data_IF_899118530979
#
_entry.id   IF_899118530979
#
_cell.length_a   1.000
_cell.length_b   1.000
_cell.length_c   1.000
_cell.angle_alpha   90.00
_cell.angle_beta   90.00
_cell.angle_gamma   90.00
#
_symmetry.space_group_name_H-M   'P 1'
#
loop_
_entity.id
_entity.type
_entity.pdbx_description
1 polymer ?
#
# COMPACT_ATOMS: atom_id res chain seq x y z
N UNK A 1 9.32 -14.61 -15.15
CA UNK A 1 8.54 -15.24 -13.56
C UNK A 1 7.36 -14.72 -13.80
N UNK A 2 6.39 -15.57 -13.17
CA UNK A 2 5.16 -14.92 -12.90
C UNK A 2 4.95 -14.10 -11.38
N UNK A 3 4.56 -13.03 -11.80
CA UNK A 3 4.62 -12.08 -10.60
C UNK A 3 3.21 -11.74 -10.15
N UNK A 4 2.66 -11.14 -8.58
CA UNK A 4 1.17 -10.65 -8.47
C UNK A 4 1.06 -9.75 -7.54
N UNK A 5 0.90 -9.02 -7.62
CA UNK A 5 1.06 -8.04 -6.82
C UNK A 5 -0.58 -7.42 -6.00
N UNK A 6 0.00 -8.00 -4.94
CA UNK A 6 -1.54 -7.66 -3.96
C UNK A 6 -1.97 -6.58 -3.65
N UNK A 7 -3.13 -5.95 -3.61
CA UNK A 7 -3.53 -4.58 -3.44
C UNK A 7 -4.90 -5.08 -2.86
N UNK A 8 -5.51 -3.50 -2.24
CA UNK A 8 -6.62 -3.37 -1.44
C UNK A 8 -7.83 -3.48 -2.72
N UNK A 9 -8.52 -4.33 -2.43
CA UNK A 9 -10.01 -4.68 -3.72
C UNK A 9 -10.32 -2.96 -3.96
N UNK A 10 -10.48 -2.74 -5.25
CA UNK A 10 -10.66 -1.66 -5.98
C UNK A 10 -9.60 -0.54 -6.32
N UNK A 11 -7.87 -1.22 -5.59
CA UNK A 11 -7.03 -0.41 -5.70
C UNK A 11 -6.11 -1.10 -7.50
N UNK A 12 -6.83 -1.68 -7.57
CA UNK A 12 -6.37 -2.79 -8.86
C UNK A 12 -5.80 -1.64 -10.03
N UNK A 13 -6.80 -1.02 -10.46
CA UNK A 13 -6.39 -0.14 -11.76
C UNK A 13 -4.75 0.44 -11.67
N UNK A 14 -4.53 1.25 -9.87
CA UNK A 14 -3.92 1.74 -10.11
C UNK A 14 -2.38 1.08 -10.01
N UNK A 15 -2.41 -0.32 -9.25
CA UNK A 15 -1.31 -0.85 -9.71
C UNK A 15 -1.32 -1.33 -10.69
N UNK A 16 -1.99 -1.81 -11.72
CA UNK A 16 -1.82 -1.70 -12.61
C UNK A 16 -1.01 -0.15 -13.77
N UNK A 17 -1.23 0.72 -13.58
CA UNK A 17 -1.02 2.13 -13.85
C UNK A 17 0.52 2.02 -13.83
N UNK A 18 1.02 1.55 -12.26
CA UNK A 18 2.03 1.65 -11.83
C UNK A 18 3.02 0.56 -12.59
N UNK A 19 2.62 -0.39 -12.84
CA UNK A 19 3.12 -1.80 -13.21
C UNK A 19 3.25 -1.17 -14.76
N UNK A 20 2.40 -0.68 -15.15
CA UNK A 20 3.23 -0.48 -17.20
C UNK A 20 3.83 0.80 -17.13
N UNK A 21 4.39 1.63 -15.98
CA UNK A 21 5.00 2.25 -15.93
C UNK A 21 6.77 2.16 -16.16
N UNK A 22 6.55 0.71 -15.75
CA UNK A 22 7.89 -0.25 -15.93
C UNK A 22 7.92 -0.71 -17.28
N UNK A 23 7.33 -0.42 -17.73
CA UNK A 23 7.29 -1.60 -19.08
C UNK A 23 6.68 -3.00 -19.30
N UNK A 24 6.12 -3.15 -18.24
CA UNK A 24 6.09 -4.38 -17.83
C UNK A 24 4.55 -4.71 -18.00
N UNK A 25 4.14 -5.73 -18.76
CA UNK A 25 2.70 -6.44 -19.30
C UNK A 25 2.22 -7.20 -18.32
N UNK A 26 0.94 -6.53 -17.45
CA UNK A 26 0.08 -7.42 -16.99
C UNK A 26 -0.49 -8.68 -17.86
N UNK A 27 -0.76 -9.62 -17.37
CA UNK A 27 -1.84 -10.53 -17.32
C UNK A 27 -2.82 -10.28 -16.80
N UNK A 28 -3.99 -10.62 -17.85
CA UNK A 28 -5.62 -10.12 -17.43
C UNK A 28 -5.74 -11.09 -16.18
N UNK A 29 -5.56 -11.04 -15.19
CA UNK A 29 -6.47 -11.56 -14.24
C UNK A 29 -7.40 -10.99 -13.80
N UNK A 30 -8.75 -12.41 -13.24
CA UNK A 30 -10.25 -11.69 -13.35
C UNK A 30 -9.84 -11.95 -11.56
N UNK A 31 -8.96 -11.93 -10.84
CA UNK A 31 -8.63 -12.04 -9.27
C UNK A 31 -8.87 -10.61 -9.02
N UNK A 32 -10.07 -10.43 -8.37
CA UNK A 32 -9.82 -9.61 -7.07
C UNK A 32 -8.78 -9.06 -6.29
N UNK A 33 -8.35 -8.21 -6.05
CA UNK A 33 -7.07 -7.65 -5.42
C UNK A 33 -5.75 -7.85 -5.84
N UNK A 34 -5.68 -7.88 -6.33
CA UNK A 34 -4.03 -8.03 -7.37
C UNK A 34 -4.07 -8.12 -8.58
N UNK A 35 -2.84 -7.78 -9.64
CA UNK A 35 -2.51 -8.00 -10.71
C UNK A 35 -1.35 -8.92 -11.17
N UNK A 36 -1.73 -9.92 -11.82
CA UNK A 36 -0.80 -10.75 -11.99
C UNK A 36 0.45 -10.06 -13.32
N UNK A 37 1.48 -10.42 -13.20
CA UNK A 37 2.25 -9.55 -14.62
C UNK A 37 3.37 -10.34 -14.62
N UNK A 38 4.18 -10.83 -16.10
CA UNK A 38 5.26 -11.19 -15.98
C UNK A 38 6.33 -10.41 -16.00
N UNK A 39 7.73 -10.79 -15.34
CA UNK A 39 8.57 -10.20 -15.38
C UNK A 39 10.13 -10.90 -14.63
N UNK A 40 10.97 -10.09 -14.64
CA UNK A 40 12.47 -11.37 -14.34
C UNK A 40 12.67 -11.00 -13.11
N UNK A 41 13.64 -11.23 -12.39
CA UNK A 41 14.09 -11.05 -10.73
C UNK A 41 14.16 -9.37 -10.53
N UNK A 42 15.01 -8.93 -11.60
CA UNK A 42 15.79 -7.44 -11.86
C UNK A 42 14.02 -6.62 -11.33
N UNK A 43 13.04 -6.75 -12.69
CA UNK A 43 11.31 -6.33 -12.03
C UNK A 43 10.86 -6.71 -10.69
N UNK A 44 10.94 -7.85 -10.59
CA UNK A 44 11.05 -8.10 -9.00
C UNK A 44 11.45 -7.09 -7.88
N UNK A 45 12.64 -7.21 -7.94
CA UNK A 45 13.26 -6.29 -7.37
C UNK A 45 12.91 -4.65 -7.58
N UNK A 46 12.60 -4.25 -8.55
CA UNK A 46 12.15 -2.97 -9.27
C UNK A 46 10.85 -2.51 -8.65
N UNK A 47 10.21 -3.28 -8.22
CA UNK A 47 8.13 -3.29 -7.84
C UNK A 47 8.05 -3.51 -6.61
N UNK A 48 9.28 -4.05 -6.04
CA UNK A 48 8.98 -3.84 -4.22
C UNK A 48 9.45 -2.71 -4.18
N UNK A 49 10.86 -2.11 -5.09
CA UNK A 49 11.57 -0.94 -4.76
C UNK A 49 10.27 0.21 -4.53
N UNK A 50 9.37 0.01 -5.78
CA UNK A 50 8.80 1.42 -6.23
C UNK A 50 7.29 1.60 -6.38
N UNK A 51 6.66 -0.07 -6.38
CA UNK A 51 4.97 0.11 -5.94
C UNK A 51 4.35 0.59 -4.34
N UNK A 52 3.75 1.81 -4.86
CA UNK A 52 3.12 2.42 -3.70
C UNK A 52 1.97 2.04 -3.12
N UNK A 53 1.14 1.41 -4.37
CA UNK A 53 0.04 1.35 -3.91
C UNK A 53 -0.34 -0.57 -3.82
N UNK A 54 0.67 -1.26 -4.06
CA UNK A 54 0.43 -2.53 -3.95
C UNK A 54 1.05 -2.65 -2.25
N UNK A 55 0.18 -3.86 -1.66
CA UNK A 55 0.49 -4.26 -0.62
C UNK A 55 1.93 -5.22 -0.13
N UNK A 56 1.75 -6.06 -1.33
CA UNK A 56 2.80 -7.15 -0.66
C UNK A 56 2.98 -7.56 -2.55
N UNK A 57 4.01 -8.40 -2.83
CA UNK A 57 4.55 -8.73 -4.06
C UNK A 57 5.41 -10.63 -4.01
N UNK A 58 4.15 -11.49 -4.76
CA UNK A 58 4.53 -12.79 -4.94
C UNK A 58 5.36 -13.11 -6.23
N UNK A 59 5.62 -14.07 -6.12
CA UNK A 59 6.47 -14.91 -6.90
C UNK A 59 4.99 -16.38 -6.77
N UNK A 60 4.25 -16.30 -7.84
CA UNK A 60 3.69 -17.65 -8.34
C UNK A 60 4.61 -18.68 -8.76
N UNK A 61 5.31 -19.64 -7.92
CA UNK A 61 5.51 -21.16 -7.88
C UNK A 61 4.71 -22.30 -9.45
N UNK A 62 3.69 -22.37 -8.74
CA UNK A 62 2.90 -23.06 -10.65
C UNK A 62 1.76 -22.83 -9.95
N UNK A 63 0.46 -23.40 -10.29
CA UNK A 63 -1.29 -24.23 -9.87
C UNK A 63 -1.09 -25.92 -10.29
N UNK A 64 -2.15 -26.11 -9.74
CA UNK A 64 -1.95 -27.35 -9.99
C UNK A 64 -3.31 -28.24 -9.58
N UNK A 65 -4.04 -29.31 -10.03
CA UNK A 65 -4.88 -29.34 -9.08
C UNK A 65 -4.33 -30.57 -8.34
N UNK A 66 -5.22 -30.59 -7.09
CA UNK A 66 -4.87 -31.77 -5.83
C UNK A 66 -6.41 -31.80 -5.28
N UNK A 67 -6.98 -33.34 -5.23
CA UNK A 67 -8.17 -33.65 -4.36
C UNK A 67 -8.01 -34.08 -2.95
N UNK A 68 -6.67 -34.51 -2.60
CA UNK A 68 -5.58 -35.22 -1.94
C UNK A 68 -4.86 -34.81 -1.47
N UNK A 69 -4.04 -35.23 -0.52
CA UNK A 69 -3.18 -34.87 0.57
C UNK A 69 -1.64 -35.47 -0.10
N UNK A 70 -1.67 -36.60 -0.63
CA UNK A 70 -0.85 -37.31 -1.18
C UNK A 70 -0.42 -36.36 -2.93
N UNK A 71 -1.06 -36.30 -3.03
CA UNK A 71 -1.02 -35.65 -4.56
C UNK A 71 -0.87 -34.25 -4.18
N UNK A 72 -1.14 -33.36 -3.80
CA UNK A 72 -0.91 -32.07 -2.75
C UNK A 72 0.92 -31.94 -2.34
N UNK A 73 1.43 -32.64 -1.26
CA UNK A 73 2.34 -33.60 -1.07
C UNK A 73 3.57 -33.69 -2.68
N UNK A 74 3.33 -34.60 -3.07
CA UNK A 74 4.27 -34.72 -4.53
C UNK A 74 4.24 -33.58 -5.14
N UNK A 75 3.28 -32.90 -5.35
CA UNK A 75 3.21 -32.06 -6.99
C UNK A 75 3.42 -30.80 -5.92
N UNK A 76 3.36 -30.57 -5.06
CA UNK A 76 4.71 -29.11 -4.32
C UNK A 76 5.76 -29.53 -4.19
N UNK A 77 6.51 -30.97 -4.35
CA UNK A 77 7.56 -31.39 -3.69
C UNK A 77 8.28 -30.42 -5.26
N UNK A 78 7.94 -30.58 -6.61
CA UNK A 78 8.25 -30.67 -7.74
C UNK A 78 8.66 -29.16 -8.03
N UNK A 79 8.66 -27.86 -7.07
CA UNK A 79 8.90 -26.99 -7.40
C UNK A 79 10.19 -26.69 -6.36
N UNK A 80 11.09 -25.62 -7.24
CA UNK A 80 12.83 -25.52 -7.21
C UNK A 80 12.46 -24.42 -5.67
N UNK A 81 12.74 -25.32 -4.67
CA UNK A 81 12.33 -24.44 -3.36
C UNK A 81 13.94 -24.28 -2.69
N UNK A 82 14.81 -24.31 -3.33
CA UNK A 82 15.97 -24.57 -2.77
C UNK A 82 16.74 -23.14 -3.85
N UNK A 83 15.82 -22.50 -4.50
CA UNK A 83 15.89 -21.08 -5.30
C UNK A 83 15.58 -19.88 -3.72
N UNK A 84 14.79 -20.77 -3.16
CA UNK A 84 13.98 -19.57 -2.17
C UNK A 84 14.18 -19.47 -0.73
N UNK A 85 14.61 -20.55 -0.17
CA UNK A 85 14.29 -21.21 0.63
C UNK A 85 16.06 -21.50 1.13
N UNK A 86 16.76 -21.16 2.55
CA UNK A 86 17.77 -21.56 2.79
C UNK A 86 17.19 -22.91 4.20
N UNK A 87 17.88 -23.71 4.16
CA UNK A 87 17.59 -24.88 4.99
C UNK A 87 17.53 -24.32 6.86
N UNK A 88 18.29 -23.58 6.86
CA UNK A 88 17.92 -22.70 8.29
C UNK A 88 16.90 -21.77 8.81
N UNK A 89 16.47 -21.39 8.17
CA UNK A 89 15.40 -20.26 7.92
C UNK A 89 14.03 -21.04 8.17
N UNK A 90 13.12 -20.50 9.03
CA UNK A 90 11.77 -21.39 9.40
C UNK A 90 11.18 -20.25 8.17
N UNK A 91 9.61 -21.50 7.94
CA UNK A 91 8.45 -20.89 6.77
C UNK A 91 7.73 -21.00 7.90
N UNK A 92 6.98 -19.57 7.16
CA UNK A 92 5.84 -19.63 7.59
C UNK A 92 4.44 -19.76 6.39
N UNK A 93 3.36 -20.46 6.84
CA UNK A 93 2.36 -21.41 5.56
C UNK A 93 1.03 -21.26 5.79
N UNK A 94 0.45 -19.65 4.90
CA UNK A 94 -0.87 -19.16 5.52
C UNK A 94 -1.67 -20.00 3.79
N UNK A 95 -2.71 -20.54 4.44
CA UNK A 95 -3.60 -21.33 3.42
C UNK A 95 -4.64 -20.74 3.66
N UNK A 96 -5.33 -20.16 2.22
CA UNK A 96 -6.77 -20.06 2.00
C UNK A 96 -7.49 -21.16 1.21
N UNK A 97 -9.05 -22.01 1.45
CA UNK A 97 -9.34 -23.01 1.02
C UNK A 97 -10.75 -22.12 0.75
N UNK A 98 -10.98 -22.52 -1.01
CA UNK A 98 -12.24 -21.73 -0.73
C UNK A 98 -13.07 -22.98 -1.88
N UNK A 99 -14.57 -23.68 -1.75
CA UNK A 99 -14.79 -24.71 -2.48
C UNK A 99 -14.21 -26.00 -3.12
N UNK A 100 -13.39 -26.46 -1.83
CA UNK A 100 -12.23 -27.67 -2.23
C UNK A 100 -12.18 -28.37 -1.39
N UNK A 101 -11.95 -29.41 -1.66
CA UNK A 101 -12.08 -30.90 -0.78
C UNK A 101 -10.46 -30.54 0.07
N UNK A 102 -10.15 -30.18 -0.16
CA UNK A 102 -8.68 -30.17 0.77
C UNK A 102 -9.25 -28.61 1.64
N UNK A 103 -9.66 -28.74 2.67
CA UNK A 103 -10.82 -27.68 3.43
C UNK A 103 -9.97 -26.95 4.80
N UNK A 104 -9.15 -28.04 5.51
CA UNK A 104 -8.40 -28.11 6.57
C UNK A 104 -6.92 -27.32 6.55
N UNK A 105 -7.23 -25.88 6.47
CA UNK A 105 -5.75 -25.22 6.16
C UNK A 105 -4.56 -25.56 6.84
N UNK A 106 -4.61 -26.03 8.31
CA UNK A 106 -3.23 -27.00 8.68
C UNK A 106 -3.13 -28.08 8.42
N UNK A 107 -3.76 -28.79 8.23
CA UNK A 107 -3.44 -30.15 7.55
C UNK A 107 -2.71 -29.74 6.20
N UNK A 108 -3.32 -28.57 5.12
CA UNK A 108 -2.51 -28.67 4.09
C UNK A 108 -1.23 -27.59 4.12
N UNK A 109 -1.53 -27.06 5.27
CA UNK A 109 0.04 -26.28 5.60
C UNK A 109 1.07 -27.16 5.96
N UNK A 110 0.67 -28.14 6.89
CA UNK A 110 1.67 -29.28 6.99
C UNK A 110 1.96 -30.13 5.96
N UNK A 111 1.41 -30.02 5.44
CA UNK A 111 1.19 -31.31 3.79
C UNK A 111 2.77 -30.44 2.69
N UNK A 112 2.55 -29.18 3.05
CA UNK A 112 3.03 -28.12 1.79
C UNK A 112 4.85 -28.18 2.27
N UNK A 113 4.57 -27.71 3.76
CA UNK A 113 5.70 -28.48 4.84
C UNK A 113 6.79 -29.63 4.49
N UNK A 114 5.84 -30.58 4.52
CA UNK A 114 6.53 -31.82 4.26
C UNK A 114 6.72 -32.00 3.09
N UNK A 115 6.13 -31.31 1.63
CA UNK A 115 6.55 -31.17 0.26
C UNK A 115 8.04 -30.78 0.45
N UNK A 116 8.24 -29.37 0.81
CA UNK A 116 9.49 -28.58 1.04
C UNK A 116 10.38 -29.92 1.32
N UNK A 117 10.03 -30.14 2.97
CA UNK A 117 10.89 -31.37 2.72
C UNK A 117 12.04 -31.86 2.45
N UNK A 118 10.76 -32.25 1.70
CA UNK A 118 11.51 -34.03 0.81
C UNK A 118 12.07 -33.23 -0.17
N UNK A 119 11.49 -31.90 -0.96
CA UNK A 119 12.73 -31.40 -1.90
C UNK A 119 14.13 -31.12 -1.22
N UNK A 120 13.97 -30.13 -0.21
CA UNK A 120 15.33 -29.85 0.46
C UNK A 120 16.02 -30.60 0.94
N UNK A 121 15.85 -32.09 1.06
CA UNK A 121 16.19 -33.31 1.70
C UNK A 121 16.75 -32.83 3.67
N UNK A 122 16.06 -31.80 3.83
CA UNK A 122 15.93 -31.23 4.96
C UNK A 122 15.22 -31.07 5.99
N UNK A 123 14.62 -30.61 6.98
CA UNK A 123 13.10 -30.97 7.64
C UNK A 123 13.40 -29.22 8.02
N UNK A 124 12.15 -28.99 7.13
CA UNK A 124 11.44 -27.54 7.15
C UNK A 124 10.71 -26.98 8.78
N UNK A 125 11.34 -25.91 9.34
CA UNK A 125 10.37 -25.70 10.82
C UNK A 125 9.39 -24.39 10.49
N UNK A 126 8.22 -25.07 10.72
CA UNK A 126 7.00 -23.67 10.30
C UNK A 126 7.20 -22.83 11.48
N UNK A 127 6.45 -21.97 11.27
CA UNK A 127 6.51 -20.81 12.15
C UNK A 127 5.07 -20.65 11.96
N UNK A 128 4.46 -20.34 13.59
CA UNK A 128 3.06 -20.40 13.48
C UNK A 128 2.65 -18.74 13.07
N UNK A 129 1.62 -18.21 12.46
CA UNK A 129 1.89 -16.95 11.67
C UNK A 129 1.24 -16.27 12.99
N UNK A 130 2.12 -15.23 13.47
CA UNK A 130 2.00 -13.82 14.14
C UNK A 130 0.70 -13.02 13.47
N UNK A 131 0.16 -12.12 13.75
CA UNK A 131 -0.37 -11.25 13.03
C UNK A 131 0.02 -10.50 11.92
N UNK A 132 -0.10 -10.47 10.76
CA UNK A 132 0.01 -9.59 9.73
C UNK A 132 1.31 -8.41 9.91
N UNK A 133 1.07 -7.99 11.41
CA UNK A 133 1.52 -6.34 11.32
C UNK A 133 2.81 -6.67 12.30
N UNK A 134 3.89 -8.06 12.59
CA UNK A 134 4.61 -8.31 13.36
C UNK A 134 5.51 -8.71 12.44
N UNK A 135 6.73 -7.98 12.42
CA UNK A 135 8.09 -8.54 11.85
C UNK A 135 8.05 -10.01 12.29
N UNK A 136 8.55 -10.63 10.96
CA UNK A 136 8.37 -12.40 10.96
C UNK A 136 9.86 -12.22 9.82
N UNK A 137 10.65 -13.16 10.70
CA UNK A 137 11.69 -13.43 10.02
C UNK A 137 11.78 -14.41 8.82
N UNK A 138 10.49 -15.36 9.27
CA UNK A 138 10.35 -16.39 8.32
C UNK A 138 10.12 -15.51 7.29
N UNK A 139 10.09 -17.06 6.13
CA UNK A 139 9.80 -16.74 4.62
C UNK A 139 8.64 -17.32 4.43
N UNK A 140 7.67 -16.48 3.97
CA UNK A 140 5.72 -16.78 3.99
C UNK A 140 5.56 -17.40 2.56
N UNK A 141 5.14 -18.52 2.50
CA UNK A 141 4.62 -19.01 1.60
C UNK A 141 2.79 -19.23 1.46
N UNK A 142 2.05 -18.41 0.54
CA UNK A 142 0.82 -18.19 0.66
C UNK A 142 0.41 -19.53 0.15
N UNK A 143 -0.68 -20.58 0.09
CA UNK A 143 -1.15 -21.69 -0.29
C UNK A 143 -2.89 -21.03 -0.99
N UNK A 144 -3.43 -21.02 -1.90
CA UNK A 144 -4.67 -20.83 -2.46
C UNK A 144 -5.15 -21.96 -2.85
N UNK A 145 -6.13 -22.63 -2.59
CA UNK A 145 -7.06 -23.84 -2.86
C UNK A 145 -8.53 -22.96 -3.44
N UNK A 146 -8.91 -23.46 -4.81
CA UNK A 146 -9.97 -23.12 -5.06
C UNK A 146 -10.35 -23.61 -6.38
N UNK A 147 -11.69 -24.47 -5.39
CA UNK A 147 -12.51 -25.45 -6.68
C UNK A 147 -11.08 -26.68 -6.93
N UNK A 148 -10.41 -26.97 -6.21
CA UNK A 148 -9.24 -28.06 -5.96
C UNK A 148 -8.39 -27.43 -6.94
N UNK A 149 -8.44 -25.99 -7.49
CA UNK A 149 -6.90 -25.63 -8.03
C UNK A 149 -6.15 -24.78 -6.90
N UNK A 150 -5.03 -25.31 -6.65
CA UNK A 150 -3.58 -25.47 -5.79
C UNK A 150 -2.84 -23.95 -6.20
N UNK A 151 -2.88 -22.84 -6.07
CA UNK A 151 -1.79 -21.97 -6.76
C UNK A 151 -0.50 -22.04 -5.31
N UNK A 152 0.49 -21.72 -5.84
CA UNK A 152 1.59 -22.08 -4.87
C UNK A 152 2.39 -20.55 -5.14
N UNK A 153 2.51 -19.79 -4.01
CA UNK A 153 3.15 -18.42 -3.83
C UNK A 153 4.02 -18.04 -2.90
N UNK A 154 5.40 -17.31 -3.65
CA UNK A 154 6.28 -17.04 -2.17
C UNK A 154 6.25 -15.63 -1.86
N UNK A 155 6.47 -14.78 -0.61
CA UNK A 155 6.27 -13.30 -0.75
C UNK A 155 7.70 -13.10 -0.55
N UNK A 156 7.84 -12.27 -1.55
CA UNK A 156 8.80 -11.43 -1.63
C UNK A 156 9.11 -10.17 -0.94
N UNK A 157 8.38 -9.78 -0.71
CA UNK A 157 8.32 -8.19 0.29
C UNK A 157 8.74 -8.33 1.92
N UNK A 158 8.07 -9.43 2.27
CA UNK A 158 8.24 -9.68 3.76
C UNK A 158 7.19 -8.83 4.80
N UNK A 159 8.08 -7.65 5.31
CA UNK A 159 6.81 -7.04 5.69
C UNK A 159 5.69 -5.95 4.72
N UNK A 160 4.45 -5.60 5.51
CA UNK A 160 3.29 -5.78 4.14
C UNK A 160 4.66 -4.09 3.81
N UNK A 161 3.96 -3.92 2.34
CA UNK A 161 4.79 -2.79 1.96
C UNK A 161 4.18 -0.95 2.23
N UNK A 162 3.16 -1.14 3.54
CA UNK A 162 3.05 0.18 3.64
C UNK A 162 3.71 0.97 4.85
N UNK A 163 4.46 -0.17 5.28
CA UNK A 163 5.46 -0.02 6.38
C UNK A 163 6.67 0.55 5.61
N UNK A 164 6.74 1.94 5.11
CA UNK A 164 8.23 2.28 5.08
C UNK A 164 9.24 2.78 5.85
N UNK A 165 8.93 2.11 6.80
CA UNK A 165 10.04 2.75 7.80
C UNK A 165 10.06 4.04 8.40
N UNK A 166 8.85 5.19 7.75
CA UNK A 166 9.51 6.47 8.34
C UNK A 166 8.46 6.20 9.92
N UNK A 167 7.09 5.74 9.67
CA UNK A 167 6.44 5.83 10.57
C UNK A 167 6.56 5.15 12.17
N UNK A 168 6.86 6.23 13.25
CA UNK A 168 7.08 5.44 14.36
C UNK A 168 6.35 6.12 15.39
N UNK A 169 5.27 7.29 15.69
CA UNK A 169 5.03 7.86 16.06
C UNK A 169 3.73 7.58 15.71
N UNK A 170 2.37 7.73 15.96
CA UNK A 170 1.25 7.16 15.51
C UNK A 170 -0.06 7.75 16.14
N UNK A 171 -1.13 8.05 15.49
CA UNK A 171 -2.28 9.05 16.03
C UNK A 171 -3.65 7.70 16.05
N UNK A 172 -4.11 7.90 16.60
CA UNK A 172 -5.63 6.77 16.85
C UNK A 172 -5.60 6.88 15.06
N UNK A 173 -5.82 5.21 14.72
CA UNK A 173 -6.34 4.70 13.69
C UNK A 173 -5.39 5.60 12.14
N UNK A 174 -4.21 5.17 12.25
CA UNK A 174 -3.66 6.29 10.88
C UNK A 174 -4.15 5.57 9.20
N UNK A 175 -3.70 6.71 8.99
CA UNK A 175 -4.17 6.29 7.27
C UNK A 175 -2.99 5.66 6.56
N UNK A 176 -2.71 4.20 6.47
CA UNK A 176 -2.36 3.26 5.62
C UNK A 176 -1.43 4.10 4.81
N UNK A 177 0.30 4.17 4.05
CA UNK A 177 0.85 4.49 3.28
C UNK A 177 0.28 4.22 1.99
N UNK A 178 0.12 3.28 1.71
CA UNK A 178 -0.58 2.69 0.61
C UNK A 178 -1.53 3.16 -0.36
N UNK A 179 -2.25 3.53 0.77
CA UNK A 179 -3.88 4.18 0.61
C UNK A 179 -3.42 5.84 0.17
N UNK A 180 -2.67 6.51 1.49
CA UNK A 180 -2.10 7.92 0.89
C UNK A 180 -1.59 7.87 -0.50
N UNK A 181 -0.72 6.96 -1.54
CA UNK A 181 -0.03 7.07 -1.85
C UNK A 181 -1.13 6.62 -3.39
N UNK A 182 -2.38 6.24 -3.26
CA UNK A 182 -3.45 5.30 -4.00
C UNK A 182 -3.97 7.15 -3.83
N UNK A 183 -4.72 7.50 -2.86
CA UNK A 183 -5.19 8.98 -2.76
C UNK A 183 -4.67 10.06 -3.62
N UNK A 184 -3.35 9.94 -3.81
CA UNK A 184 -2.32 11.06 -4.44
C UNK A 184 -2.35 10.41 -6.06
N UNK A 185 -2.13 9.25 -6.11
CA UNK A 185 -2.19 8.48 -7.56
C UNK A 185 -3.44 8.78 -8.53
N UNK A 186 -4.85 8.59 -7.86
CA UNK A 186 -6.64 8.65 -8.10
C UNK A 186 -6.46 10.04 -8.30
N UNK A 187 -5.90 11.43 -7.29
CA UNK A 187 -6.50 12.84 -7.88
C UNK A 187 -5.50 13.32 -8.92
N UNK A 188 -5.13 11.84 -9.37
CA UNK A 188 -4.09 12.85 -10.73
C UNK A 188 -3.32 13.96 -10.73
N UNK A 189 -3.10 14.29 -9.12
CA UNK A 189 -1.63 15.01 -8.86
C UNK A 189 -0.14 14.73 -9.68
N UNK A 190 0.02 15.80 -10.29
CA UNK A 190 1.16 15.78 -11.48
C UNK A 190 2.94 15.80 -10.29
N UNK A 191 2.93 16.16 -9.22
CA UNK A 191 4.04 16.36 -8.03
C UNK A 191 4.50 17.53 -8.46
N UNK A 192 4.16 18.88 -9.30
CA UNK A 192 4.55 20.13 -9.24
C UNK A 192 3.72 21.03 -8.66
N UNK A 193 2.08 20.57 -8.63
CA UNK A 193 1.34 21.88 -8.45
C UNK A 193 1.48 21.77 -7.04
N UNK A 194 0.97 23.13 -6.26
CA UNK A 194 0.48 22.59 -5.05
C UNK A 194 -0.71 21.72 -4.47
N UNK A 195 -0.25 21.47 -2.96
CA UNK A 195 -1.02 20.54 -2.49
C UNK A 195 -1.37 20.50 -1.28
N UNK A 196 -2.46 20.39 -0.94
CA UNK A 196 -3.15 20.91 0.78
C UNK A 196 -3.64 19.59 1.22
N UNK A 197 -3.23 19.49 2.44
CA UNK A 197 -3.92 18.40 3.58
C UNK A 197 -4.52 19.25 4.54
N UNK A 198 -5.20 19.57 4.87
CA UNK A 198 -5.82 20.17 6.27
C UNK A 198 -6.51 19.39 7.38
N UNK A 199 -6.30 18.21 6.97
CA UNK A 199 -6.35 16.84 8.46
C UNK A 199 -5.67 16.15 8.34
N UNK A 200 -4.26 16.38 8.13
CA UNK A 200 -2.72 15.76 8.31
C UNK A 200 -2.63 15.08 9.02
N UNK A 201 -3.15 14.79 9.96
CA UNK A 201 -2.66 13.79 11.53
C UNK A 201 -1.60 13.84 11.48
N UNK A 202 -0.82 12.08 11.39
CA UNK A 202 0.38 11.81 11.65
C UNK A 202 1.46 12.06 10.45
N UNK A 203 0.62 13.41 9.33
CA UNK A 203 1.30 13.93 8.22
C UNK A 203 1.46 12.91 7.03
N UNK A 204 0.70 11.60 7.09
CA UNK A 204 0.85 10.50 6.41
C UNK A 204 0.71 10.68 4.25
N UNK A 205 -0.44 11.71 3.76
CA UNK A 205 -0.33 11.87 2.47
C UNK A 205 0.37 13.41 2.69
N UNK A 206 0.85 14.36 3.33
CA UNK A 206 2.10 15.07 3.17
C UNK A 206 3.06 14.38 2.68
N UNK A 207 3.92 13.24 3.00
CA UNK A 207 4.85 13.01 3.81
C UNK A 207 4.86 11.56 2.20
N UNK A 208 4.05 11.16 1.67
CA UNK A 208 4.25 10.70 0.80
C UNK A 208 4.12 11.48 -0.95
N UNK A 209 3.18 12.73 -0.93
CA UNK A 209 3.20 13.58 -1.60
C UNK A 209 4.82 14.12 -1.76
N UNK A 210 5.65 14.40 -0.79
CA UNK A 210 6.92 14.66 -0.68
C UNK A 210 7.73 13.87 -1.28
N UNK A 211 7.88 12.58 -0.78
CA UNK A 211 8.39 11.58 -1.47
C UNK A 211 8.18 11.05 -2.77
N UNK A 212 6.91 11.25 -3.35
CA UNK A 212 6.49 11.34 -4.67
C UNK A 212 7.15 12.46 -5.75
N UNK A 213 6.91 13.52 -5.34
CA UNK A 213 7.81 14.72 -6.13
C UNK A 213 8.96 14.78 -5.97
N UNK A 214 10.07 13.97 -4.89
CA UNK A 214 11.05 14.20 -5.37
C UNK A 214 11.45 12.69 -5.53
N UNK A 215 10.89 11.97 -6.47
CA UNK A 215 10.60 10.44 -6.54
C UNK A 215 11.55 9.70 -5.86
N UNK A 216 11.49 9.91 -4.56
CA UNK A 216 12.16 8.42 -3.86
C UNK A 216 11.13 7.42 -3.69
N UNK A 217 11.86 6.38 -3.91
CA UNK A 217 10.83 5.04 -3.40
C UNK A 217 10.45 4.89 -2.28
N UNK A 218 9.36 4.29 -2.08
CA UNK A 218 8.88 3.87 -1.36
C UNK A 218 9.59 2.79 -0.44
N UNK A 219 10.42 1.61 -1.02
CA UNK A 219 11.37 0.71 -0.54
C UNK A 219 12.48 0.99 -0.03
N UNK A 220 12.66 1.86 -0.42
CA UNK A 220 13.95 2.76 -0.22
C UNK A 220 14.97 2.04 1.20
N UNK A 221 14.24 2.04 2.45
CA UNK A 221 15.13 1.98 3.89
C UNK A 221 14.33 0.77 4.32
N UNK A 222 14.08 -0.09 3.18
CA UNK A 222 13.29 -1.80 3.73
C UNK A 222 14.30 -2.64 3.20
N UNK A 223 13.59 -3.87 4.14
CA UNK A 223 14.79 -5.40 4.28
C UNK A 223 13.74 -5.62 3.51
N UNK A 224 13.75 -6.43 2.44
CA UNK A 224 12.55 -7.47 1.63
C UNK A 224 13.12 -8.96 2.07
N UNK A 225 12.09 -9.72 1.77
CA UNK A 225 11.83 -10.94 1.94
C UNK A 225 13.25 -11.71 0.95
N UNK A 226 12.80 -11.67 -0.47
CA UNK A 226 14.29 -12.10 -1.56
C UNK A 226 15.53 -11.91 -0.70
N UNK A 227 16.12 -10.73 -0.20
CA UNK A 227 16.90 -10.42 0.06
C UNK A 227 17.88 -11.57 0.91
N UNK A 228 16.96 -12.06 1.62
CA UNK A 228 17.02 -13.56 2.04
C UNK A 228 17.67 -14.68 1.26
N UNK A 229 17.17 -14.72 0.06
CA UNK A 229 16.93 -15.66 -0.50
C UNK A 229 18.67 -16.22 -1.18
N UNK A 230 19.01 -17.79 -1.32
CA UNK A 230 20.14 -17.67 -1.78
C UNK A 230 21.04 -17.28 -3.05
N UNK A 231 19.52 -16.68 -3.83
CA UNK A 231 20.03 -16.77 -5.45
C UNK A 231 19.92 -14.89 -5.68
N UNK A 232 20.10 -14.11 -4.14
CA UNK A 232 20.28 -12.63 -4.06
C UNK A 232 21.36 -11.98 -4.65
N UNK A 233 21.07 -11.22 -5.81
CA UNK A 233 22.22 -10.32 -6.47
C UNK A 233 21.94 -8.86 -5.50
N UNK A 234 23.10 -8.77 -4.52
CA UNK A 234 23.69 -7.53 -3.86
C UNK A 234 23.48 -6.41 -5.13
N UNK A 235 24.51 -6.95 -6.04
CA UNK A 235 24.85 -5.56 -6.95
C UNK A 235 24.11 -5.26 -7.51
N UNK A 236 23.16 -5.85 -8.27
CA UNK A 236 22.11 -5.58 -9.59
C UNK A 236 20.88 -4.59 -8.24
N UNK A 237 20.80 -5.22 -6.56
CA UNK A 237 20.25 -4.36 -6.17
C UNK A 237 20.76 -2.67 -5.77
N UNK A 238 22.06 -2.65 -5.38
CA UNK A 238 22.83 -1.58 -5.56
C UNK A 238 22.78 -0.67 -6.59
N UNK A 239 22.48 -1.52 -7.88
CA UNK A 239 22.36 -0.18 -9.08
C UNK A 239 20.91 -0.03 -9.21
N UNK A 240 20.16 -0.75 -8.85
CA UNK A 240 18.55 0.20 -8.26
C UNK A 240 18.77 1.21 -7.68
N UNK A 241 19.74 0.81 -6.54
CA UNK A 241 18.99 2.12 -5.30
C UNK A 241 19.75 2.92 -5.94
N UNK A 242 21.01 3.10 -6.86
CA UNK A 242 21.97 4.18 -6.97
C UNK A 242 21.01 4.99 -8.14
N UNK A 243 20.28 3.94 -8.99
CA UNK A 243 19.91 4.62 -10.30
C UNK A 243 18.83 5.33 -9.88
N UNK A 244 18.01 5.40 -8.87
CA UNK A 244 16.64 5.88 -7.90
C UNK A 244 17.05 7.14 -6.87
N UNK A 245 18.43 6.94 -6.75
CA UNK A 245 18.78 8.40 -5.60
C UNK A 245 19.06 9.31 -6.50
N UNK A 246 18.79 9.67 -7.97
CA UNK A 246 19.89 10.84 -8.97
C UNK A 246 18.08 11.67 -8.65
N UNK A 247 17.37 11.37 -7.88
CA UNK A 247 16.25 12.33 -7.81
C UNK A 247 16.44 13.67 -8.07
N UNK A 248 15.32 14.45 -8.71
CA UNK A 248 15.29 15.36 -9.45
C UNK A 248 15.40 16.19 -8.90
N UNK A 249 16.32 17.92 -9.22
CA UNK A 249 16.56 19.04 -8.52
C UNK A 249 15.28 20.06 -8.80
N UNK A 250 14.17 19.89 -8.92
CA UNK A 250 13.07 20.25 -9.73
C UNK A 250 12.54 20.80 -8.37
N UNK A 251 12.36 22.43 -8.36
CA UNK A 251 11.57 23.10 -7.43
C UNK A 251 10.44 22.55 -6.82
N UNK A 252 10.57 22.05 -5.73
CA UNK A 252 9.11 21.28 -5.05
C UNK A 252 8.37 22.09 -5.30
N UNK A 253 6.54 21.64 -5.53
CA UNK A 253 5.71 22.06 -5.10
C UNK A 253 5.24 22.33 -3.90
N UNK A 254 4.97 23.38 -3.81
CA UNK A 254 4.23 23.70 -1.71
C UNK A 254 3.23 22.77 -1.61
N UNK A 255 3.74 22.04 -0.63
CA UNK A 255 3.21 20.25 -0.06
C UNK A 255 3.12 21.58 1.17
N UNK A 256 1.15 21.80 1.84
CA UNK A 256 0.91 22.78 2.98
C UNK A 256 0.06 21.24 3.73
N UNK A 257 0.63 21.22 5.08
CA UNK A 257 -0.03 20.08 5.74
C UNK A 257 -0.37 20.82 7.16
N UNK A 258 -1.82 20.76 7.49
CA UNK A 258 -2.22 21.41 8.97
C UNK A 258 -3.35 20.25 9.72
N UNK A 259 -3.56 20.74 11.31
CA UNK A 259 -4.02 20.12 11.85
C UNK A 259 -4.23 20.54 12.95
N UNK A 260 -5.17 20.50 13.30
CA UNK A 260 -6.26 21.42 14.71
C UNK A 260 -5.07 21.27 16.20
N UNK A 261 -4.40 19.38 16.24
CA UNK A 261 -4.21 18.66 17.25
C UNK A 261 -2.23 19.40 16.78
N UNK A 262 -1.97 20.05 18.13
CA UNK A 262 -0.73 20.39 17.91
C UNK A 262 0.31 18.83 18.20
N UNK A 263 -0.17 18.04 18.92
CA UNK A 263 0.51 16.91 18.97
C UNK A 263 0.36 16.16 17.64
N UNK A 264 -0.40 16.21 16.63
CA UNK A 264 -0.76 15.34 15.27
C UNK A 264 0.35 16.11 14.90
N UNK A 265 1.21 17.79 14.80
CA UNK A 265 2.02 18.35 14.07
C UNK A 265 3.16 17.64 14.40
N UNK A 266 3.28 17.44 15.47
CA UNK A 266 4.86 16.96 16.13
C UNK A 266 5.08 15.45 15.18
N UNK A 267 3.84 14.73 15.83
CA UNK A 267 3.89 13.56 15.49
C UNK A 267 4.85 13.66 13.58
N UNK A 268 4.12 14.41 12.37
CA UNK A 268 3.85 14.50 11.51
C UNK A 268 5.37 15.25 11.13
N UNK A 269 5.76 15.81 11.69
CA UNK A 269 7.02 16.58 11.55
C UNK A 269 8.07 15.61 11.82
N UNK A 270 8.34 14.67 13.05
CA UNK A 270 8.79 13.40 13.16
C UNK A 270 8.94 12.53 12.11
N UNK A 271 8.07 12.05 11.59
CA UNK A 271 7.82 11.29 10.60
C UNK A 271 8.14 11.88 9.21
N UNK A 272 8.14 12.89 9.10
CA UNK A 272 8.86 13.62 8.10
C UNK A 272 10.47 13.37 8.39
N UNK A 273 10.65 14.25 8.99
CA UNK A 273 12.55 14.05 9.41
C UNK A 273 12.92 12.48 9.02
N UNK A 274 11.78 11.72 9.58
CA UNK A 274 13.16 10.20 9.11
C UNK A 274 12.66 9.83 7.78
N UNK A 275 11.53 10.38 7.12
CA UNK A 275 11.09 10.14 5.46
C UNK A 275 12.74 10.72 4.63
N UNK A 276 13.29 11.54 5.49
CA UNK A 276 14.05 12.66 4.82
C UNK A 276 12.87 13.93 3.30
N UNK A 277 12.01 14.68 4.16
CA UNK A 277 11.13 15.43 3.50
C UNK A 277 10.81 16.64 4.55
N UNK A 278 11.32 16.54 5.43
CA UNK A 278 11.05 17.81 6.11
C UNK A 278 10.91 19.15 5.41
N UNK A 279 11.81 19.47 4.51
CA UNK A 279 11.88 20.51 4.00
C UNK A 279 11.16 20.91 2.37
N UNK A 280 10.70 19.70 2.46
CA UNK A 280 9.44 19.54 1.41
C UNK A 280 7.80 19.76 1.80
N UNK A 281 7.75 20.00 3.11
CA UNK A 281 6.33 20.17 3.62
C UNK A 281 6.56 21.13 4.59
N UNK A 282 5.46 22.38 4.40
CA UNK A 282 5.06 23.00 5.53
C UNK A 282 4.19 22.81 6.14
N UNK A 283 4.51 22.57 7.88
CA UNK A 283 3.35 21.71 8.26
C UNK A 283 3.03 23.43 9.60
N UNK A 284 1.28 23.25 10.19
CA UNK A 284 1.15 23.93 10.42
C UNK A 284 0.23 23.62 11.36
N UNK A 285 0.14 24.27 13.02
CA UNK A 285 -1.19 24.29 13.89
C UNK A 285 -2.29 24.77 13.61
N UNK A 286 -3.44 24.28 12.72
CA UNK A 286 -4.23 25.63 12.51
C UNK A 286 -5.77 24.65 12.06
N UNK A 287 -6.75 24.94 12.30
CA UNK A 287 -7.73 24.32 11.99
C UNK A 287 -8.26 24.72 10.87
N UNK A 288 -8.94 23.75 9.87
CA UNK A 288 -9.82 23.75 8.14
C UNK A 288 -10.14 25.44 8.27
N UNK A 289 -10.25 25.98 9.07
CA UNK A 289 -11.12 27.55 8.65
C UNK A 289 -10.06 29.00 8.45
N UNK A 290 -8.69 28.39 9.13
CA UNK A 290 -8.11 28.93 8.98
C UNK A 290 -6.34 28.78 7.65
N UNK A 291 -6.85 27.69 7.21
CA UNK A 291 -5.97 27.21 6.20
C UNK A 291 -5.52 28.41 5.34
N UNK A 292 -4.81 28.91 4.12
CA UNK A 292 -4.42 29.85 3.85
C UNK A 292 -3.50 29.25 1.92
N UNK A 293 -4.13 28.77 1.43
CA UNK A 293 -3.51 28.02 -0.02
C UNK A 293 -2.89 29.35 -0.54
N UNK A 294 -2.07 28.61 -1.78
CA UNK A 294 -0.92 29.69 -2.36
C UNK A 294 -2.04 30.10 -3.29
N UNK A 295 -1.90 31.39 -4.07
CA UNK A 295 -2.96 31.98 -5.28
C UNK A 295 -2.94 30.61 -6.33
N UNK A 296 -1.80 30.15 -6.95
CA UNK A 296 -1.87 29.18 -7.86
C UNK A 296 -3.05 27.61 -7.59
N UNK A 297 -3.39 27.18 -8.52
CA UNK A 297 -4.85 26.13 -8.61
C UNK A 297 -3.31 24.83 -8.13
N UNK A 298 -4.17 24.18 -7.47
CA UNK A 298 -3.41 22.54 -6.65
C UNK A 298 -4.42 21.43 -6.68
N UNK A 299 -3.95 21.01 -5.79
CA UNK A 299 -4.58 19.73 -5.32
C UNK A 299 -5.12 19.62 -3.72
N UNK A 300 -6.57 19.69 -3.44
CA UNK A 300 -6.75 19.23 -1.68
C UNK A 300 -6.42 17.61 -1.75
N UNK A 301 -5.65 16.92 -1.17
CA UNK A 301 -5.83 15.49 -1.14
C UNK A 301 -5.90 15.23 0.50
N UNK A 302 -7.16 14.56 1.04
CA UNK A 302 -7.10 14.90 2.47
C UNK A 302 -7.95 13.58 3.25
N UNK A 303 -8.30 12.95 4.22
CA UNK A 303 -8.87 12.47 4.89
C UNK A 303 -9.55 12.76 6.05
N UNK A 304 -10.46 13.30 6.20
CA UNK A 304 -11.09 14.20 7.03
C UNK A 304 -11.82 13.02 7.92
N UNK A 305 -11.59 13.33 9.46
CA UNK A 305 -12.86 12.45 10.49
C UNK A 305 -13.85 11.64 9.72
N UNK A 306 -14.14 10.77 9.86
CA UNK A 306 -15.20 10.24 9.63
C UNK A 306 -15.67 8.97 10.84
N UNK A 307 -17.20 8.21 10.76
CA UNK A 307 -16.96 7.24 11.55
C UNK A 307 -17.00 7.14 13.26
N UNK A 308 -17.16 6.38 13.77
CA UNK A 308 -18.08 6.13 15.16
C UNK A 308 -16.59 6.61 16.21
N UNK A 309 -15.37 6.96 16.00
CA UNK A 309 -14.62 7.24 16.85
C UNK A 309 -14.09 8.50 17.33
N UNK A 310 -14.76 9.69 16.86
CA UNK A 310 -14.64 10.89 16.98
C UNK A 310 -16.07 11.86 16.80
N UNK A 311 -16.49 12.46 17.84
CA UNK A 311 -17.62 13.65 18.26
C UNK A 311 -18.96 12.53 17.66
N UNK A 312 -19.56 13.56 17.86
CA UNK A 312 -21.34 13.54 17.91
C UNK A 312 -21.64 13.91 16.22
N UNK A 313 -22.43 13.26 15.43
CA UNK A 313 -22.94 12.70 14.24
C UNK A 313 -23.04 14.60 13.54
N UNK A 314 -23.44 15.43 14.93
CA UNK A 314 -23.69 16.88 14.18
C UNK A 314 -22.56 17.59 14.43
N UNK A 315 -21.45 17.24 14.85
CA UNK A 315 -19.81 18.10 14.97
C UNK A 315 -19.49 18.01 13.58
N UNK A 316 -19.71 15.77 13.20
CA UNK A 316 -18.96 15.83 11.40
C UNK A 316 -19.61 16.29 10.65
N UNK A 317 -21.56 16.87 10.71
CA UNK A 317 -21.87 17.49 9.87
C UNK A 317 -21.57 19.22 9.59
N UNK A 318 -21.40 19.62 11.10
CA UNK A 318 -20.71 21.34 10.53
C UNK A 318 -19.22 20.96 10.22
N UNK A 319 -18.45 19.95 10.54
CA UNK A 319 -16.65 20.00 10.29
C UNK A 319 -16.99 19.56 8.75
N UNK A 320 -17.76 18.86 8.19
CA UNK A 320 -17.64 19.43 6.24
C UNK A 320 -18.43 20.11 5.84
N UNK A 321 -19.50 20.79 6.56
CA UNK A 321 -20.04 21.91 5.84
C UNK A 321 -18.61 23.02 6.11
N UNK A 322 -18.33 23.63 7.06
CA UNK A 322 -16.97 23.86 6.95
C UNK A 322 -15.83 23.71 6.11
N UNK A 323 -15.52 22.77 6.10
CA UNK A 323 -14.32 22.34 4.90
C UNK A 323 -15.29 22.74 3.65
N UNK A 324 -16.90 22.48 3.22
CA UNK A 324 -17.29 23.38 1.92
C UNK A 324 -17.17 24.25 1.57
N UNK A 325 -17.47 25.14 2.68
CA UNK A 325 -17.17 26.71 2.79
C UNK A 325 -15.94 27.45 2.59
N UNK A 326 -14.66 26.70 2.89
CA UNK A 326 -13.88 27.15 2.91
C UNK A 326 -13.14 27.29 1.74
N UNK A 327 -13.37 25.79 1.21
CA UNK A 327 -12.84 25.05 -0.14
C UNK A 327 -13.09 25.96 -1.19
N UNK A 328 -14.42 26.09 -1.43
CA UNK A 328 -15.42 27.15 -1.91
C UNK A 328 -15.07 28.76 -2.49
N UNK A 329 -14.46 29.13 -1.18
CA UNK A 329 -14.17 30.69 -1.09
C UNK A 329 -12.26 30.65 -1.07
N UNK A 330 -11.46 29.42 -0.69
CA UNK A 330 -10.25 30.16 -0.97
C UNK A 330 -9.34 29.51 -1.96
N UNK A 331 -9.93 27.86 -2.48
CA UNK A 331 -9.25 26.74 -3.35
C UNK A 331 -10.57 26.92 -4.62
N UNK A 332 -10.82 28.34 -5.17
CA UNK A 332 -12.01 27.83 -6.30
C UNK A 332 -10.89 26.92 -7.20
N UNK A 333 -11.59 26.01 -8.08
CA UNK A 333 -10.64 25.78 -9.39
C UNK A 333 -10.23 24.26 -9.20
N UNK A 334 -9.46 24.41 -7.57
CA UNK A 334 -8.98 23.11 -6.94
C UNK A 334 -9.26 22.19 -7.14
N UNK A 335 -8.70 21.03 -7.49
CA UNK A 335 -9.18 19.40 -7.66
C UNK A 335 -9.39 19.26 -6.20
N UNK A 336 -10.38 18.48 -5.51
CA UNK A 336 -10.39 17.96 -4.82
C UNK A 336 -9.99 16.09 -4.40
N UNK A 337 -9.63 15.38 -3.50
CA UNK A 337 -9.28 13.54 -3.29
C UNK A 337 -10.07 13.79 -1.69
N UNK A 338 -10.63 12.73 -1.56
CA UNK A 338 -11.21 12.46 0.14
C UNK A 338 -11.71 11.22 0.26
N UNK A 339 -11.29 10.69 1.14
CA UNK A 339 -11.78 9.42 2.06
C UNK A 339 -12.88 9.81 2.64
N UNK A 340 -14.47 9.09 2.37
CA UNK A 340 -15.36 9.43 2.90
C UNK A 340 -16.44 8.31 3.29
N UNK A 341 -16.82 7.73 4.87
CA UNK A 341 -17.48 6.88 5.15
C UNK A 341 -18.86 6.67 4.64
N UNK A 342 -19.51 8.19 4.41
CA UNK A 342 -20.72 8.54 4.82
C UNK A 342 -21.00 10.09 3.48
N UNK A 343 -21.92 8.83 2.50
CA UNK A 343 -22.23 10.50 1.76
C UNK A 343 -23.14 11.66 1.59
N UNK A 344 -23.76 11.00 3.33
CA UNK A 344 -24.84 12.47 3.93
C UNK A 344 -23.60 13.37 3.97
N UNK A 345 -22.08 13.25 4.96
CA UNK A 345 -21.20 13.98 5.07
C UNK A 345 -21.21 14.63 4.05
N UNK A 346 -21.06 14.09 2.94
CA UNK A 346 -20.38 14.54 1.30
C UNK A 346 -21.06 15.61 0.85
N UNK A 347 -22.67 15.87 0.89
CA UNK A 347 -23.51 16.56 0.85
C UNK A 347 -23.78 17.45 1.80
N UNK A 348 -23.25 17.36 2.91
CA UNK A 348 -23.21 18.77 3.79
C UNK A 348 -21.93 19.53 3.06
N UNK A 349 -20.95 18.99 2.65
CA UNK A 349 -19.97 19.96 2.30
C UNK A 349 -20.04 20.78 1.32
N UNK A 350 -21.29 20.42 0.50
CA UNK A 350 -21.59 21.03 -0.81
C UNK A 350 -20.96 21.09 -1.70
N UNK A 351 -20.18 19.98 -2.03
CA UNK A 351 -19.11 19.91 -3.28
C UNK A 351 -19.77 18.85 -3.91
N UNK A 352 -19.47 18.52 -5.22
CA UNK A 352 -19.67 17.46 -6.31
C UNK A 352 -18.47 16.81 -6.41
N UNK A 353 -18.52 15.33 -6.22
CA UNK A 353 -18.15 14.48 -6.47
C UNK A 353 -18.43 13.48 -7.41
N UNK A 354 -17.87 12.56 -8.10
CA UNK A 354 -17.60 11.28 -8.78
C UNK A 354 -18.21 10.42 -8.04
N UNK A 355 -18.66 9.24 -8.48
CA UNK A 355 -18.88 7.81 -8.09
C UNK A 355 -18.29 7.28 -6.64
N UNK A 356 -16.81 7.71 -7.16
CA UNK A 356 -15.83 7.22 -5.99
C UNK A 356 -15.74 5.50 -6.09
N UNK A 357 -14.37 5.50 -5.79
CA UNK A 357 -13.77 4.24 -5.45
C UNK A 357 -14.02 3.35 -4.10
N UNK A 358 -14.97 2.23 -4.23
CA UNK A 358 -14.96 1.78 -2.93
C UNK A 358 -14.25 0.86 -2.38
N UNK A 359 -12.84 1.21 -0.88
CA UNK A 359 -12.40 1.09 -0.50
C UNK A 359 -12.77 0.77 1.25
N UNK A 360 -11.79 -0.27 1.71
CA UNK A 360 -11.27 -0.25 3.39
C UNK A 360 -10.42 0.61 3.76
N UNK A 361 -11.02 1.19 5.20
CA UNK A 361 -9.79 1.92 6.05
C UNK A 361 -10.04 1.69 7.26
N UNK A 362 -8.88 0.70 7.94
CA UNK A 362 -9.30 0.29 9.17
C UNK A 362 -10.40 -0.30 9.61
N UNK A 363 -10.95 -1.14 8.97
CA UNK A 363 -12.30 -2.41 8.72
C UNK A 363 -13.74 -1.38 8.64
N UNK A 364 -13.42 -0.08 8.37
CA UNK A 364 -14.43 0.42 7.49
C UNK A 364 -14.45 1.05 6.26
N UNK A 365 -15.75 0.73 5.91
CA UNK A 365 -15.93 1.39 4.11
C UNK A 365 -15.46 2.19 4.26
N UNK A 366 -14.94 2.84 3.23
CA UNK A 366 -14.78 4.43 2.65
C UNK A 366 -15.06 4.27 0.86
N UNK A 367 -15.60 5.62 0.74
CA UNK A 367 -15.13 5.54 -0.70
C UNK A 367 -14.45 7.17 -0.78
N UNK A 368 -12.97 6.50 -1.58
CA UNK A 368 -12.62 7.89 -2.42
C UNK A 368 -12.83 8.47 -3.45
N UNK A 369 -13.14 9.36 -3.13
CA UNK A 369 -14.16 10.51 -4.09
C UNK A 369 -13.32 11.58 -4.42
N UNK A 370 -13.64 11.95 -5.88
CA UNK A 370 -13.00 13.16 -6.31
C UNK A 370 -13.34 14.06 -7.20
N UNK A 371 -13.23 15.39 -6.95
CA UNK A 371 -13.82 16.90 -7.18
C UNK A 371 -13.47 17.87 -7.53
N UNK A 372 -13.79 18.84 -8.24
CA UNK A 372 -13.37 20.26 -8.36
C UNK A 372 -14.27 20.87 -7.62
N UNK A 373 -13.62 22.21 -6.78
CA UNK A 373 -13.93 23.35 -6.67
C UNK A 373 -14.81 24.06 -7.68
N UNK A 374 -16.02 24.44 -7.52
CA UNK A 374 -16.17 25.17 -8.81
C UNK A 374 -15.97 26.55 -8.47
N UNK A 375 -15.34 27.66 -9.34
CA UNK A 375 -14.93 29.19 -9.18
C UNK A 375 -16.76 29.62 -9.89
N UNK A 376 -17.06 30.18 -8.87
CA UNK A 376 -18.32 31.39 -8.73
C UNK A 376 -18.22 32.17 -9.30
#
# INVERSE_FOLDING_TARGET
MKHFAICQPGLEPLVLQEIERFGLSPCRSEETGGIEFEGTLIDLYRCNLHLRTASRILIRLGSFYAAGFPELRRKASHHPWEEYLSPDKPVAIRVTCHQSRLYHQRAVAERVAGAISDRLKHPVRIERNREEDQANPSQLILVRLEKDLCVLSIDTSGELLHRRGYRLATTRAPLRETLAAAMLLASGWNGTSPLLDPFCGSGTIAIEAALMARQIPPGRSRHFAFMDWPNFDQRTWDELLSESSRGHKTPLPGILASDRDAGAIRAAQDNAERAGVTDCIEFSCRAVSSIEPPPDRGWVVTNPPYGVRTESNKDLRNLYAQLGKVLRSKCPGWQVTLLCSSLQLIHNAGLKFDEGIPLMNGGIKVKLLRGTVKCF
#
